data_IF_011522019508
#
_entry.id   IF_011522019508
#
_cell.length_a   1.000
_cell.length_b   1.000
_cell.length_c   1.000
_cell.angle_alpha   90.00
_cell.angle_beta   90.00
_cell.angle_gamma   90.00
#
_symmetry.space_group_name_H-M   'P 1'
#
loop_
_entity.id
_entity.type
_entity.pdbx_description
1 polymer ?
#
# COMPACT_ATOMS: atom_id res chain seq x y z
N UNK A 1 23.03 33.37 13.22
CA UNK A 1 22.44 32.92 11.34
C UNK A 1 21.08 31.73 11.76
N UNK A 2 19.68 32.41 11.84
CA UNK A 2 18.57 31.25 11.54
C UNK A 2 18.17 31.43 10.60
N UNK A 3 18.21 30.05 9.89
CA UNK A 3 18.01 29.49 9.01
C UNK A 3 16.18 28.78 9.03
N UNK A 4 15.39 29.61 8.37
CA UNK A 4 13.77 29.72 9.05
C UNK A 4 13.48 28.77 7.80
N UNK A 5 13.23 27.55 7.09
CA UNK A 5 12.96 26.97 6.67
C UNK A 5 11.09 27.30 6.43
N UNK A 6 10.97 28.17 5.65
CA UNK A 6 9.23 28.46 5.55
C UNK A 6 8.91 27.02 4.58
N UNK A 7 8.54 26.07 4.74
CA UNK A 7 7.42 25.33 4.34
C UNK A 7 6.25 25.92 4.23
N UNK A 8 5.83 26.55 3.03
CA UNK A 8 4.08 26.72 3.47
C UNK A 8 3.60 25.85 2.33
N UNK A 9 2.47 25.15 2.75
CA UNK A 9 1.89 23.87 2.07
C UNK A 9 0.95 24.72 1.94
N UNK A 10 0.46 25.29 0.35
CA UNK A 10 -0.45 25.58 -0.47
C UNK A 10 -1.49 24.90 -0.90
N UNK A 11 -1.93 23.67 -0.22
CA UNK A 11 -2.53 22.58 -0.67
C UNK A 11 -3.94 22.81 -1.09
N UNK A 12 -4.31 23.13 -2.42
CA UNK A 12 -5.80 22.60 -2.55
C UNK A 12 -5.55 21.40 -3.39
N UNK A 13 -4.79 20.31 -3.18
CA UNK A 13 -4.22 18.99 -3.91
C UNK A 13 -4.46 18.14 -3.04
N UNK A 14 -5.69 17.47 -3.52
CA UNK A 14 -6.82 16.21 -2.75
C UNK A 14 -5.88 14.85 -3.23
N UNK A 15 -5.20 14.18 -1.76
CA UNK A 15 -4.87 13.24 -2.18
C UNK A 15 -5.81 12.01 -1.80
N UNK A 16 -6.60 10.96 -2.46
CA UNK A 16 -7.37 9.66 -2.05
C UNK A 16 -6.49 8.03 -1.79
N UNK A 17 -7.14 8.28 -0.76
CA UNK A 17 -6.63 6.81 0.38
C UNK A 17 -7.85 5.89 0.03
N UNK A 18 -7.82 4.74 -0.93
CA UNK A 18 -8.94 4.00 -1.31
C UNK A 18 -8.53 2.78 -1.62
N UNK A 19 -9.58 1.87 -1.38
CA UNK A 19 -9.50 0.58 -2.12
C UNK A 19 -9.29 0.40 -3.75
N UNK A 20 -8.30 -0.23 -4.10
CA UNK A 20 -8.09 -0.41 -5.21
C UNK A 20 -9.19 -1.14 -6.07
N UNK A 21 -9.18 -0.52 -7.43
CA UNK A 21 -10.41 -1.15 -8.55
C UNK A 21 -9.91 -1.77 -9.83
N UNK A 22 -10.31 -2.49 -10.59
CA UNK A 22 -10.12 -3.11 -11.42
C UNK A 22 -9.82 -1.73 -13.19
N UNK A 23 -10.04 -0.40 -12.52
CA UNK A 23 -9.69 0.78 -13.19
C UNK A 23 -8.23 1.17 -12.96
N UNK A 24 -7.75 1.33 -11.57
CA UNK A 24 -6.85 1.39 -11.50
C UNK A 24 -5.20 0.56 -11.88
N UNK A 25 -5.83 -0.21 -12.14
CA UNK A 25 -4.61 -1.77 -12.95
C UNK A 25 -3.23 -0.80 -13.02
N UNK A 26 -3.80 -0.05 -14.12
CA UNK A 26 -2.05 0.43 -15.44
C UNK A 26 -0.75 1.25 -13.92
N UNK A 27 -1.68 1.76 -13.67
CA UNK A 27 -1.15 2.68 -12.80
C UNK A 27 -0.50 1.75 -11.54
N UNK A 28 -1.05 1.39 -11.34
CA UNK A 28 -0.40 0.11 -9.81
C UNK A 28 0.69 -0.75 -10.10
N UNK A 29 0.76 -1.13 -11.32
CA UNK A 29 1.54 -2.07 -11.83
C UNK A 29 2.65 -1.48 -12.19
N UNK A 30 2.56 0.03 -12.87
CA UNK A 30 3.47 0.87 -12.83
C UNK A 30 4.12 1.20 -11.41
N UNK A 31 3.56 1.69 -10.74
CA UNK A 31 4.27 1.70 -9.09
C UNK A 31 4.91 0.61 -8.73
N UNK A 32 4.06 -0.57 -9.06
CA UNK A 32 5.15 -2.09 -8.53
C UNK A 32 6.15 -2.23 -9.02
N UNK A 33 5.99 -1.65 -10.56
CA UNK A 33 7.59 -2.04 -11.22
C UNK A 33 8.85 -1.36 -10.58
N UNK A 34 8.43 0.36 -10.70
CA UNK A 34 9.54 0.73 -9.70
C UNK A 34 9.68 0.65 -8.42
N UNK A 35 8.81 -0.32 -7.51
CA UNK A 35 9.39 -0.77 -6.52
C UNK A 35 10.31 -1.51 -6.98
N UNK A 36 10.30 -2.52 -7.62
CA UNK A 36 10.97 -4.00 -7.76
C UNK A 36 12.40 -3.01 -8.80
N UNK A 37 12.45 -2.24 -10.17
CA UNK A 37 13.47 -1.47 -10.64
C UNK A 37 14.61 -0.99 -9.54
N UNK A 38 13.91 -0.34 -8.50
CA UNK A 38 14.47 0.40 -7.33
C UNK A 38 15.31 -0.37 -6.46
N UNK A 39 14.30 -1.87 -6.60
CA UNK A 39 14.61 -2.39 -5.13
C UNK A 39 14.32 -1.94 -3.56
N UNK A 40 13.32 -1.05 -3.73
CA UNK A 40 13.19 -0.38 -2.49
C UNK A 40 11.84 -1.15 -1.67
N UNK A 41 11.81 -1.20 -0.51
CA UNK A 41 11.30 -1.77 0.62
C UNK A 41 9.61 -1.48 -0.18
N UNK A 42 8.87 -2.36 0.17
CA UNK A 42 7.68 -2.34 -0.05
C UNK A 42 6.20 -2.97 0.89
N UNK A 43 6.56 -2.56 2.15
CA UNK A 43 6.17 -2.81 3.43
C UNK A 43 4.74 -2.31 3.39
N UNK A 44 4.14 -1.77 2.97
CA UNK A 44 2.34 -1.56 2.61
C UNK A 44 1.95 -2.33 1.71
N UNK A 45 2.56 -2.74 0.31
CA UNK A 45 2.21 -3.67 -1.10
C UNK A 45 2.66 -5.36 -0.59
N UNK A 46 2.10 -6.08 -1.07
CA UNK A 46 2.48 -7.59 -0.84
C UNK A 46 2.12 -8.19 -2.58
N UNK A 47 2.74 -8.47 -3.15
CA UNK A 47 2.79 -9.15 -4.58
C UNK A 47 3.25 -10.36 -4.77
N UNK A 48 3.13 -11.21 -5.43
CA UNK A 48 4.00 -12.37 -5.87
C UNK A 48 4.74 -11.52 -7.27
N UNK A 49 6.02 -11.75 -7.50
CA UNK A 49 6.82 -10.67 -8.54
C UNK A 49 6.60 -11.88 -9.72
N UNK A 50 6.31 -13.03 -9.56
CA UNK A 50 6.87 -13.99 -10.65
C UNK A 50 5.55 -14.47 -11.01
N UNK A 51 4.11 -14.49 -10.63
CA UNK A 51 2.99 -14.82 -11.21
C UNK A 51 1.69 -13.99 -10.77
N UNK A 52 2.11 -12.48 -10.55
CA UNK A 52 1.06 -11.52 -10.23
C UNK A 52 -0.11 -11.73 -11.55
N UNK A 53 -1.47 -11.73 -10.79
CA UNK A 53 -2.69 -11.26 -11.83
C UNK A 53 -2.84 -9.68 -10.69
N UNK A 54 -3.55 -8.97 -11.46
CA UNK A 54 -4.04 -7.84 -10.79
C UNK A 54 -5.37 -8.10 -10.17
N UNK A 55 -5.98 -8.70 -10.98
CA UNK A 55 -7.49 -9.56 -10.68
C UNK A 55 -7.87 -10.28 -9.56
N UNK A 56 -6.56 -11.04 -9.78
CA UNK A 56 -6.53 -12.41 -8.08
C UNK A 56 -6.14 -11.66 -7.19
N UNK A 57 -5.50 -10.12 -7.29
CA UNK A 57 -4.86 -9.64 -6.19
C UNK A 57 -6.14 -8.97 -5.44
N UNK A 58 -7.00 -8.08 -5.68
CA UNK A 58 -7.97 -7.65 -5.84
C UNK A 58 -8.64 -8.27 -4.90
N UNK A 59 -8.99 -10.19 -5.51
CA UNK A 59 -10.10 -10.52 -4.84
C UNK A 59 -9.17 -11.18 -3.34
N UNK A 60 -7.49 -11.25 -3.32
CA UNK A 60 -7.03 -11.92 -2.28
C UNK A 60 -7.17 -10.61 -1.20
N UNK A 61 -7.05 -9.45 -1.78
CA UNK A 61 -7.19 -8.30 -0.68
C UNK A 61 -8.29 -8.22 0.04
N UNK A 62 -9.75 -8.75 -0.72
CA UNK A 62 -11.18 -8.65 -0.20
C UNK A 62 -11.06 -9.92 0.82
N UNK A 63 -10.49 -11.31 0.39
CA UNK A 63 -10.77 -12.39 1.29
C UNK A 63 -9.30 -11.96 2.62
N UNK A 64 -8.53 -11.07 2.98
CA UNK A 64 -7.85 -11.19 3.97
C UNK A 64 -8.31 -10.30 4.47
N UNK A 65 -8.89 -9.22 3.94
CA UNK A 65 -10.05 -8.03 5.13
C UNK A 65 -11.20 -8.86 5.75
N UNK A 66 -11.42 -10.01 4.95
CA UNK A 66 -12.81 -10.82 5.66
C UNK A 66 -11.95 -11.98 6.60
N UNK A 67 -11.02 -12.02 6.46
CA UNK A 67 -9.86 -13.31 7.04
C UNK A 67 -10.29 -14.72 6.53
N UNK A 68 -10.51 -14.78 5.17
CA UNK A 68 -11.03 -16.11 4.50
C UNK A 68 -9.91 -16.42 3.90
N UNK A 69 -9.31 -17.66 3.75
CA UNK A 69 -7.53 -18.36 3.57
C UNK A 69 -6.54 -17.55 4.02
N UNK A 70 -6.69 -17.23 5.53
CA UNK A 70 -5.17 -16.47 5.75
C UNK A 70 -4.29 -17.29 6.23
N UNK A 71 -2.88 -17.51 5.60
CA UNK A 71 -1.84 -18.30 6.28
C UNK A 71 -2.00 -18.15 8.04
N UNK A 72 -1.90 -18.93 9.12
CA UNK A 72 -1.53 -19.54 10.46
C UNK A 72 -1.01 -17.87 10.88
N UNK A 73 -0.10 -17.74 10.49
CA UNK A 73 0.79 -16.28 10.75
C UNK A 73 0.04 -14.83 10.49
N UNK A 74 -1.04 -14.72 9.67
CA UNK A 74 -1.06 -13.21 9.11
C UNK A 74 -2.56 -13.31 10.11
N UNK A 75 -2.94 -11.82 9.56
CA UNK A 75 -4.16 -11.10 10.69
C UNK A 75 -5.18 -10.74 9.12
N UNK A 76 -6.64 -10.63 9.25
CA UNK A 76 -7.07 -9.71 8.74
C UNK A 76 -6.91 -8.44 8.30
N UNK A 77 -6.64 -7.68 7.04
CA UNK A 77 -5.99 -6.15 6.81
C UNK A 77 -6.78 -5.96 5.22
N UNK A 78 -6.79 -4.60 5.64
CA UNK A 78 -7.41 -3.79 4.58
C UNK A 78 -6.05 -3.62 3.32
N UNK A 79 -6.17 -3.86 2.71
CA UNK A 79 -4.81 -2.74 1.16
C UNK A 79 -5.92 -1.83 1.02
N UNK A 80 -4.65 -0.78 1.05
CA UNK A 80 -5.75 0.42 0.27
C UNK A 80 -3.87 0.97 -0.77
N UNK A 81 -4.37 1.75 -1.39
CA UNK A 81 -3.38 2.38 -2.21
C UNK A 81 -3.95 4.11 -2.26
N UNK A 82 -2.86 4.85 -2.05
CA UNK A 82 -2.73 6.15 -2.35
C UNK A 82 -3.03 6.96 -4.05
N UNK A 83 -3.51 7.76 -3.86
CA UNK A 83 -3.51 8.24 -5.40
C UNK A 83 -3.77 9.82 -5.45
N UNK A 84 -2.80 10.40 -6.34
CA UNK A 84 -2.64 11.78 -6.41
C UNK A 84 -4.60 12.06 -7.24
N UNK A 85 -4.89 13.46 -7.26
CA UNK A 85 -5.75 14.55 -8.12
C UNK A 85 -5.38 13.51 -9.71
N UNK A 86 -5.00 13.22 -10.24
CA UNK A 86 -4.84 12.58 -11.96
C UNK A 86 -5.15 11.00 -11.81
N UNK A 87 -5.74 10.38 -10.32
CA UNK A 87 -5.50 8.89 -10.51
C UNK A 87 -4.26 8.07 -10.38
N UNK A 88 -2.99 8.91 -10.28
CA UNK A 88 -1.98 8.62 -10.42
C UNK A 88 -1.17 7.70 -8.65
N UNK A 89 -0.65 6.59 -8.89
CA UNK A 89 -0.64 5.69 -7.67
C UNK A 89 0.73 6.10 -7.02
N UNK A 90 0.55 6.74 -5.87
CA UNK A 90 1.60 7.21 -4.73
C UNK A 90 1.92 6.50 -3.83
N UNK A 91 1.52 5.11 -3.25
CA UNK A 91 2.23 4.61 -2.46
C UNK A 91 0.77 3.27 -2.20
N UNK A 92 0.92 2.46 -1.08
CA UNK A 92 0.79 1.40 -0.61
C UNK A 92 0.32 1.89 1.30
N UNK A 93 -0.86 0.93 1.58
CA UNK A 93 -0.96 0.75 2.79
C UNK A 93 -1.72 -0.23 3.66
N UNK A 94 -0.95 -1.05 4.08
CA UNK A 94 -1.43 -2.43 4.58
C UNK A 94 -1.88 -2.15 6.30
N UNK A 95 -3.53 -1.72 6.65
CA UNK A 95 -3.72 -1.24 7.95
C UNK A 95 -4.48 -3.34 8.37
N UNK A 96 -3.86 -3.58 9.25
CA UNK A 96 -3.52 -4.79 10.20
C UNK A 96 -5.31 -4.78 11.09
N UNK A 97 -6.18 -5.10 11.23
CA UNK A 97 -7.57 -4.93 11.40
C UNK A 97 -7.27 -5.79 13.22
N UNK A 98 -6.03 -6.55 13.21
CA UNK A 98 -5.35 -6.80 15.00
C UNK A 98 -4.41 -7.04 15.01
N UNK A 99 -3.45 -7.42 16.03
CA UNK A 99 -2.28 -8.06 16.00
C UNK A 99 -2.40 -9.63 16.35
N UNK A 100 -1.66 -10.32 16.00
CA UNK A 100 -0.78 -11.76 16.68
C UNK A 100 0.07 -11.15 17.34
N UNK A 101 0.58 -12.23 18.22
CA UNK A 101 1.96 -11.83 19.44
C UNK A 101 3.19 -11.52 18.74
N UNK A 102 3.41 -12.35 17.63
CA UNK A 102 4.58 -11.85 16.39
C UNK A 102 4.62 -10.34 16.07
N UNK A 103 3.14 -10.13 15.03
CA UNK A 103 3.05 -8.35 15.40
C UNK A 103 3.26 -7.50 16.21
N UNK A 104 2.60 -7.65 17.03
CA UNK A 104 2.58 -7.03 18.43
C UNK A 104 4.10 -6.61 18.53
N UNK A 105 4.97 -7.04 18.88
CA UNK A 105 6.52 -7.32 19.39
C UNK A 105 7.17 -7.03 18.28
N UNK A 106 7.16 -7.18 16.71
CA UNK A 106 7.73 -6.92 15.84
C UNK A 106 7.21 -6.10 14.35
N UNK A 107 6.29 -5.49 15.08
CA UNK A 107 5.95 -4.90 13.19
C UNK A 107 4.35 -3.74 13.54
N UNK A 108 3.83 -3.64 14.19
CA UNK A 108 2.02 -3.49 15.07
C UNK A 108 1.47 -3.51 13.70
N UNK A 109 0.38 -2.44 13.09
CA UNK A 109 -0.96 -2.40 12.32
C UNK A 109 -1.13 -1.60 11.29
N UNK A 110 0.18 -1.18 10.92
CA UNK A 110 0.54 -0.26 9.67
C UNK A 110 1.57 -0.69 8.93
N UNK A 111 1.44 -0.79 8.04
CA UNK A 111 2.83 -1.28 6.68
C UNK A 111 2.24 0.03 5.62
N UNK A 112 3.17 0.59 5.63
CA UNK A 112 3.21 1.63 4.37
C UNK A 112 4.05 1.98 2.68
N UNK A 113 4.01 2.27 1.78
CA UNK A 113 5.48 2.16 1.30
C UNK A 113 5.07 3.20 0.77
N UNK A 114 5.87 4.04 -0.13
CA UNK A 114 5.92 5.17 -1.01
C UNK A 114 6.65 5.10 -2.00
N UNK A 115 5.80 5.30 -3.29
CA UNK A 115 6.71 5.12 -4.89
C UNK A 115 8.04 5.90 -4.29
N UNK A 116 8.75 4.83 -5.15
CA UNK A 116 10.05 5.90 -5.22
C UNK A 116 10.43 7.06 -5.96
N UNK A 117 9.54 7.47 -7.17
CA UNK A 117 9.79 7.85 -7.79
C UNK A 117 8.42 8.97 -7.99
#
# INVERSE_FOLDING_TARGET
MRVASRFSYSGEENMELRRPRLADKETVLEMMAEFEKSQSAHDGGFWDAEGFSYENWLETNLNKEMGINLPENRVPSIQFVLFDESGHALGFLNLRLRLNEGLLNHAGHIGYSIRPS
#
